data_IF_811859353939
#
_entry.id   IF_811859353939
#
_cell.length_a   1.000
_cell.length_b   1.000
_cell.length_c   1.000
_cell.angle_alpha   90.00
_cell.angle_beta   90.00
_cell.angle_gamma   90.00
#
_symmetry.space_group_name_H-M   'P 1'
#
loop_
_entity.id
_entity.type
_entity.pdbx_description
1 polymer ?
#
# COMPACT_ATOMS: atom_id res chain seq x y z
N UNK A 1 4.71 -25.49 30.78
CA UNK A 1 5.52 -25.33 29.49
C UNK A 1 4.56 -24.61 28.92
N UNK A 2 3.97 -22.96 28.88
CA UNK A 2 2.89 -22.95 27.66
C UNK A 2 3.92 -22.71 26.09
N UNK A 3 3.15 -23.58 25.11
CA UNK A 3 3.36 -22.91 23.58
C UNK A 3 2.49 -22.04 23.41
N UNK A 4 3.25 -20.86 23.03
CA UNK A 4 2.65 -19.64 22.50
C UNK A 4 2.65 -20.24 21.33
N UNK A 5 1.04 -20.59 20.70
CA UNK A 5 1.17 -20.72 19.33
C UNK A 5 1.36 -19.30 18.43
N UNK A 6 2.65 -19.03 17.85
CA UNK A 6 2.51 -18.42 16.84
C UNK A 6 1.49 -18.20 15.75
N UNK A 7 0.37 -17.80 16.19
CA UNK A 7 -1.07 -18.25 15.04
C UNK A 7 -0.27 -16.91 13.43
N UNK A 8 -0.07 -17.93 12.53
CA UNK A 8 0.20 -17.10 11.62
C UNK A 8 -0.50 -16.45 11.25
N UNK A 9 -0.55 -15.32 10.88
CA UNK A 9 -1.20 -13.33 10.97
C UNK A 9 -2.05 -14.63 9.57
N UNK A 10 -3.67 -13.96 10.12
CA UNK A 10 -4.51 -14.50 8.68
C UNK A 10 -3.96 -13.99 7.40
N UNK A 11 -4.47 -14.85 6.64
CA UNK A 11 -4.33 -14.75 5.12
C UNK A 11 -5.40 -13.54 4.65
N UNK A 12 -4.86 -12.20 4.61
CA UNK A 12 -5.23 -11.15 4.28
C UNK A 12 -6.05 -11.18 3.14
N UNK A 13 -7.88 -11.68 3.58
CA UNK A 13 -8.76 -11.77 2.18
C UNK A 13 -8.81 -10.48 1.21
N UNK A 14 -8.33 -10.52 0.17
CA UNK A 14 -9.37 -9.75 -0.85
C UNK A 14 -10.37 -8.71 -0.64
N UNK A 15 -10.55 -7.29 -0.46
CA UNK A 15 -11.48 -7.11 -0.47
C UNK A 15 -12.75 -7.32 -1.60
N UNK A 16 -14.17 -7.62 -1.18
CA UNK A 16 -15.15 -7.94 -2.62
C UNK A 16 -15.37 -6.32 -2.80
N UNK A 17 -14.90 -6.45 -4.20
CA UNK A 17 -15.70 -5.04 -4.96
C UNK A 17 -17.53 -5.07 -5.67
N UNK A 18 -17.90 -5.98 -5.19
CA UNK A 18 -19.19 -6.63 -6.18
C UNK A 18 -20.30 -5.07 -5.69
N UNK A 19 -20.63 -4.51 -6.31
CA UNK A 19 -21.60 -3.81 -6.10
C UNK A 19 -21.02 -2.03 -6.30
N UNK A 20 -19.29 -1.98 -6.27
CA UNK A 20 -18.77 -0.74 -6.11
C UNK A 20 -18.26 -0.20 -7.84
N UNK A 21 -18.88 1.21 -7.83
CA UNK A 21 -18.78 1.52 -9.26
C UNK A 21 -17.36 1.99 -9.61
N UNK A 22 -17.00 2.14 -10.41
CA UNK A 22 -15.61 2.30 -11.18
C UNK A 22 -15.02 3.64 -10.76
N UNK A 23 -15.53 4.75 -10.88
CA UNK A 23 -14.99 5.69 -10.03
C UNK A 23 -15.07 5.55 -8.54
N UNK A 24 -15.65 4.77 -7.79
CA UNK A 24 -15.49 4.48 -6.09
C UNK A 24 -14.05 4.04 -6.24
N UNK A 25 -14.28 3.34 -6.82
CA UNK A 25 -13.18 1.84 -7.07
C UNK A 25 -12.02 2.93 -7.60
N UNK A 26 -11.67 3.56 -8.56
CA UNK A 26 -10.57 4.30 -8.54
C UNK A 26 -10.42 5.43 -7.43
N UNK A 27 -11.12 5.87 -7.01
CA UNK A 27 -11.28 6.93 -5.73
C UNK A 27 -10.29 6.35 -4.43
N UNK A 28 -10.77 4.92 -3.75
CA UNK A 28 -10.08 4.02 -2.96
C UNK A 28 -9.00 3.53 -3.47
N UNK A 29 -8.48 3.35 -4.30
CA UNK A 29 -7.15 3.11 -5.29
C UNK A 29 -6.28 4.46 -4.57
N UNK A 30 -6.71 5.76 -5.18
CA UNK A 30 -5.87 7.01 -5.26
C UNK A 30 -5.83 7.16 -3.55
N UNK A 31 -6.92 6.69 -2.85
CA UNK A 31 -6.42 6.88 -1.08
C UNK A 31 -5.23 5.88 -1.07
N UNK A 32 -5.61 4.81 -1.07
CA UNK A 32 -4.68 3.93 -1.03
C UNK A 32 -3.05 4.45 -1.05
N UNK A 33 -2.79 4.46 -2.21
CA UNK A 33 -1.63 4.93 -2.72
C UNK A 33 -1.45 6.54 -2.38
N UNK A 34 -2.19 7.66 -1.47
CA UNK A 34 -2.01 8.50 -0.94
C UNK A 34 -1.58 7.72 0.60
N UNK A 35 -2.06 7.13 1.67
CA UNK A 35 -1.83 6.61 2.69
C UNK A 35 -0.76 5.98 2.39
N UNK A 36 -0.02 4.92 1.61
CA UNK A 36 0.94 4.71 1.28
C UNK A 36 2.35 5.29 1.11
N UNK A 37 1.74 6.52 0.23
CA UNK A 37 2.94 6.98 0.43
C UNK A 37 3.13 8.30 1.33
N UNK A 38 1.87 8.63 2.46
CA UNK A 38 2.55 8.86 3.51
C UNK A 38 3.02 8.04 4.90
N UNK A 39 2.90 6.91 4.66
CA UNK A 39 3.71 5.88 5.80
C UNK A 39 5.34 5.87 5.23
N UNK A 40 5.65 5.70 3.72
CA UNK A 40 6.70 5.65 2.98
C UNK A 40 7.62 6.81 3.30
N UNK A 41 6.92 8.34 3.47
CA UNK A 41 7.57 9.14 3.66
C UNK A 41 8.08 9.60 5.39
N UNK A 42 7.46 8.74 5.84
CA UNK A 42 7.56 8.68 7.46
C UNK A 42 8.19 7.42 7.74
N UNK A 43 8.74 7.10 6.94
CA UNK A 43 9.83 6.07 7.01
C UNK A 43 10.88 6.69 6.93
N UNK A 44 11.12 7.36 5.97
CA UNK A 44 12.68 7.71 5.01
C UNK A 44 12.55 9.40 6.14
N UNK A 45 11.69 9.98 6.55
CA UNK A 45 11.87 11.04 8.04
C UNK A 45 12.65 10.21 9.29
N UNK A 46 12.74 8.91 9.73
CA UNK A 46 12.62 7.89 10.72
C UNK A 46 13.75 7.42 10.30
N UNK A 47 14.72 7.28 8.97
CA UNK A 47 15.64 6.51 8.54
C UNK A 47 17.05 6.83 9.38
N UNK A 48 17.61 5.71 9.45
CA UNK A 48 18.59 5.57 10.51
C UNK A 48 20.27 6.30 9.28
N UNK A 49 20.01 5.71 8.45
CA UNK A 49 21.19 6.12 7.65
C UNK A 49 20.43 6.68 6.38
N UNK A 50 21.41 7.15 5.20
CA UNK A 50 21.23 7.45 3.81
C UNK A 50 20.49 6.72 2.62
N UNK A 51 21.04 5.53 2.88
CA UNK A 51 20.25 4.10 1.99
C UNK A 51 19.24 3.77 2.61
N UNK A 52 18.93 3.80 3.01
CA UNK A 52 17.49 3.61 4.09
C UNK A 52 16.20 4.76 3.36
N UNK A 53 16.89 6.11 4.15
CA UNK A 53 16.00 7.03 3.47
C UNK A 53 16.05 7.00 2.18
N UNK A 54 16.92 6.71 1.24
CA UNK A 54 16.80 7.15 -0.58
C UNK A 54 15.65 6.00 -0.88
N UNK A 55 16.04 4.49 -0.16
CA UNK A 55 14.86 3.78 -0.65
C UNK A 55 13.59 4.14 -0.39
N UNK A 56 13.10 4.68 0.63
CA UNK A 56 11.59 4.77 0.77
C UNK A 56 11.30 5.95 -0.20
N UNK A 57 12.32 7.02 0.12
CA UNK A 57 12.07 8.04 -1.34
C UNK A 57 11.86 7.55 -2.51
N UNK A 58 12.53 6.87 -3.15
CA UNK A 58 12.28 6.16 -4.33
C UNK A 58 11.22 5.48 -4.25
N UNK A 59 11.08 4.40 -3.84
CA UNK A 59 9.46 3.68 -3.58
C UNK A 59 7.67 5.01 -3.26
N UNK A 60 8.25 6.11 -2.64
CA UNK A 60 7.21 6.69 -2.71
C UNK A 60 7.36 7.67 -3.90
N UNK A 61 8.26 8.01 -4.52
CA UNK A 61 8.30 8.67 -5.67
C UNK A 61 7.44 7.61 -6.77
N UNK A 62 7.93 6.17 -6.88
CA UNK A 62 7.00 5.45 -7.84
C UNK A 62 5.53 4.92 -7.41
N UNK A 63 5.28 4.94 -5.91
CA UNK A 63 3.73 4.46 -6.13
C UNK A 63 2.84 5.71 -6.39
N UNK A 64 3.28 7.53 -6.58
CA UNK A 64 3.38 8.80 -6.91
C UNK A 64 3.07 8.35 -8.36
N UNK A 65 4.17 7.79 -9.31
CA UNK A 65 4.25 7.78 -10.35
C UNK A 65 2.96 7.07 -10.92
N UNK A 66 2.60 5.96 -10.45
CA UNK A 66 2.20 4.88 -10.82
C UNK A 66 0.56 5.42 -10.51
N UNK A 67 0.41 5.80 -9.25
CA UNK A 67 -1.34 6.70 -8.91
C UNK A 67 -1.24 7.67 -10.05
N UNK A 68 -0.51 8.06 -10.37
CA UNK A 68 -1.08 9.24 -11.69
C UNK A 68 -1.70 8.60 -13.11
N UNK A 69 -0.84 7.84 -13.44
CA UNK A 69 -0.72 6.97 -14.49
C UNK A 69 -1.79 6.12 -14.81
N UNK A 70 -2.41 5.56 -13.72
CA UNK A 70 -3.69 4.36 -13.17
C UNK A 70 -4.74 4.75 -13.97
N UNK A 71 -5.02 4.01 -15.04
CA UNK A 71 -6.16 4.25 -16.15
C UNK A 71 -7.84 4.13 -15.26
N UNK A 72 -8.53 5.34 -15.02
CA UNK A 72 -9.79 5.29 -14.59
C UNK A 72 -11.01 4.49 -15.02
N UNK A 73 -10.68 3.73 -16.23
CA UNK A 73 -11.98 3.44 -16.93
C UNK A 73 -11.25 1.83 -16.97
N UNK A 74 -9.66 0.94 -16.70
CA UNK A 74 -9.52 -0.10 -16.42
C UNK A 74 -10.19 -0.71 -14.82
N UNK A 75 -11.02 -1.09 -15.18
CA UNK A 75 -11.56 -1.93 -13.32
C UNK A 75 -10.09 -2.92 -13.15
N UNK A 76 -9.75 -3.58 -13.85
CA UNK A 76 -8.77 -5.18 -13.30
C UNK A 76 -7.58 -4.31 -13.11
N UNK A 77 -7.15 -3.36 -13.83
CA UNK A 77 -5.70 -2.23 -13.42
C UNK A 77 -6.01 -1.84 -11.75
N UNK A 78 -7.36 -1.04 -11.81
CA UNK A 78 -7.24 -0.72 -10.28
C UNK A 78 -7.60 -1.53 -9.25
N UNK A 79 -7.98 -2.80 -9.55
CA UNK A 79 -8.49 -3.46 -8.22
C UNK A 79 -6.77 -4.13 -7.74
N UNK A 80 -6.26 -4.76 -9.49
CA UNK A 80 -4.61 -5.21 -8.98
C UNK A 80 -3.90 -4.36 -8.45
N UNK A 81 -3.81 -2.87 -8.85
CA UNK A 81 -2.64 -1.87 -8.26
C UNK A 81 -3.56 -2.00 -7.08
N UNK A 82 -4.54 -1.64 -6.21
CA UNK A 82 -5.31 -1.18 -5.05
C UNK A 82 -4.55 -2.17 -4.28
N UNK A 83 -4.72 -4.14 -4.29
CA UNK A 83 -4.20 -4.72 -3.65
C UNK A 83 -3.02 -5.16 -3.76
N UNK A 84 -1.98 -4.31 -4.35
CA UNK A 84 -0.25 -4.25 -4.15
C UNK A 84 -0.38 -3.42 -3.60
N UNK A 85 -0.67 -1.83 -3.34
CA UNK A 85 -0.94 -0.50 -2.10
C UNK A 85 -1.14 -1.14 -1.17
N UNK A 86 -2.31 -1.77 -0.97
CA UNK A 86 -2.87 -2.16 0.24
C UNK A 86 -1.86 -3.36 1.09
N UNK A 87 -1.44 -4.26 0.23
CA UNK A 87 -0.63 -5.14 1.02
C UNK A 87 0.90 -4.55 1.20
N UNK A 88 1.58 -3.81 0.64
CA UNK A 88 2.29 -3.13 0.90
C UNK A 88 2.33 -2.13 2.42
N UNK A 89 1.39 -1.23 2.04
CA UNK A 89 0.78 -0.57 3.34
C UNK A 89 0.34 -1.57 4.50
N UNK A 90 -0.18 -2.46 4.77
CA UNK A 90 0.65 -3.57 5.53
C UNK A 90 1.70 -4.44 6.20
N UNK A 91 2.17 -4.57 4.91
CA UNK A 91 3.46 -4.85 5.06
C UNK A 91 4.58 -3.82 5.71
N UNK A 92 4.45 -2.20 5.98
CA UNK A 92 5.10 -1.16 6.04
C UNK A 92 5.37 -1.79 7.62
N UNK A 93 7.06 -1.52 8.11
CA UNK A 93 7.37 -1.56 9.58
C UNK A 93 6.66 -0.38 10.37
N UNK A 94 6.41 -0.92 11.83
CA UNK A 94 5.35 0.03 12.55
C UNK A 94 6.42 1.57 12.15
N UNK A 95 6.57 2.49 12.44
CA UNK A 95 7.31 3.69 12.54
C UNK A 95 7.61 3.33 14.48
N UNK A 96 8.88 3.28 14.33
CA UNK A 96 9.87 3.25 15.83
C UNK A 96 9.72 4.28 15.91
#
# INVERSE_FOLDING_TARGET
MSQTILTAPAPQARPDYTGISDAMLYDIARHNASVLSAGLLNLARNAKDDEDRGHWVARRRLVKQQARVLNPEDRAEIIAQNEVWRLENLALPAAA
#
